data_IF_197413706651
#
_entry.id   IF_197413706651
#
_cell.length_a   1.000
_cell.length_b   1.000
_cell.length_c   1.000
_cell.angle_alpha   90.00
_cell.angle_beta   90.00
_cell.angle_gamma   90.00
#
_symmetry.space_group_name_H-M   'P 1'
#
loop_
_entity.id
_entity.type
_entity.pdbx_description
1 polymer ?
#
# COMPACT_ATOMS: atom_id res chain seq x y z
N UNK A 1 -10.98 6.61 -2.95
CA UNK A 1 -10.33 5.79 -2.46
C UNK A 1 -11.57 4.93 -1.49
N UNK A 2 -11.49 3.32 -1.35
CA UNK A 2 -12.50 2.38 -0.15
C UNK A 2 -10.97 1.82 0.60
N UNK A 3 -11.19 1.63 1.60
CA UNK A 3 -11.01 0.92 2.61
C UNK A 3 -11.49 0.23 4.09
N UNK A 4 -11.07 -0.73 3.82
CA UNK A 4 -12.10 -1.54 5.25
C UNK A 4 -11.39 -2.04 6.00
N UNK A 5 -11.20 -2.29 7.47
CA UNK A 5 -10.72 -3.29 8.08
C UNK A 5 -11.36 -4.63 7.84
N UNK A 6 -9.61 -5.56 8.01
CA UNK A 6 -9.72 -7.09 7.75
C UNK A 6 -10.94 -7.12 8.12
N UNK A 7 -10.95 -8.59 7.73
CA UNK A 7 -12.46 -9.67 7.55
C UNK A 7 -12.16 -10.93 7.70
N UNK A 8 -11.23 -10.98 9.08
CA UNK A 8 -10.56 -12.67 9.13
C UNK A 8 -11.74 -13.66 9.70
N UNK A 9 -12.45 -13.08 9.99
CA UNK A 9 -13.84 -13.85 10.46
C UNK A 9 -14.70 -14.89 9.41
N UNK A 10 -14.00 -14.00 7.84
CA UNK A 10 -14.70 -14.28 6.80
C UNK A 10 -13.97 -15.68 6.44
N UNK A 11 -14.24 -16.92 5.37
CA UNK A 11 -13.55 -17.86 4.83
C UNK A 11 -12.60 -17.27 3.73
N UNK A 12 -13.28 -16.25 3.21
CA UNK A 12 -12.78 -15.34 1.86
C UNK A 12 -12.16 -14.15 2.20
N UNK A 13 -12.31 -13.43 3.80
CA UNK A 13 -11.24 -12.47 3.90
C UNK A 13 -11.94 -11.49 3.31
N UNK A 14 -13.38 -11.70 3.10
CA UNK A 14 -14.50 -10.37 2.26
C UNK A 14 -14.32 -10.28 0.91
N UNK A 15 -13.26 -10.87 0.07
CA UNK A 15 -13.02 -10.92 -1.04
C UNK A 15 -14.32 -10.68 -2.57
N UNK A 16 -15.21 -11.34 -1.94
CA UNK A 16 -16.63 -11.05 -3.07
C UNK A 16 -17.40 -9.90 -2.43
N UNK A 17 -17.05 -9.39 -1.39
CA UNK A 17 -17.73 -7.85 -1.08
C UNK A 17 -16.89 -6.81 -1.66
N UNK A 18 -15.14 -6.62 -1.69
CA UNK A 18 -14.70 -6.26 -1.65
C UNK A 18 -15.03 -6.16 -3.55
N UNK A 19 -14.68 -7.08 -4.26
CA UNK A 19 -15.12 -7.56 -5.80
C UNK A 19 -16.47 -6.61 -6.64
N UNK A 20 -17.55 -7.22 -5.76
CA UNK A 20 -19.03 -6.54 -5.89
C UNK A 20 -19.03 -5.30 -5.71
N UNK A 21 -18.19 -4.54 -4.64
CA UNK A 21 -18.31 -2.67 -3.94
C UNK A 21 -17.72 -2.37 -5.46
N UNK A 22 -16.47 -2.99 -6.22
CA UNK A 22 -15.70 -2.71 -6.84
C UNK A 22 -16.42 -2.07 -8.17
N UNK A 23 -17.24 -3.05 -8.99
CA UNK A 23 -18.26 -3.57 -9.48
C UNK A 23 -19.45 -2.05 -9.59
N UNK A 24 -19.81 -2.47 -8.55
CA UNK A 24 -21.18 -1.42 -8.37
C UNK A 24 -20.72 -0.01 -8.08
N UNK A 25 -19.55 0.16 -7.82
CA UNK A 25 -18.97 1.45 -7.75
C UNK A 25 -18.79 2.13 -9.47
N UNK A 26 -18.30 1.14 -10.21
CA UNK A 26 -18.13 1.20 -11.59
C UNK A 26 -19.28 1.29 -12.43
N UNK A 27 -20.67 0.91 -11.92
CA UNK A 27 -21.77 0.68 -12.68
C UNK A 27 -22.30 2.23 -12.41
N UNK A 28 -22.66 2.38 -10.63
CA UNK A 28 -22.94 3.53 -10.23
C UNK A 28 -22.31 4.83 -10.48
N UNK A 29 -21.35 5.03 -10.72
CA UNK A 29 -20.77 6.07 -11.49
C UNK A 29 -19.55 5.61 -12.90
N UNK A 30 -20.25 5.59 -13.72
CA UNK A 30 -19.24 5.98 -15.07
C UNK A 30 -18.29 6.29 -14.67
N UNK A 31 -16.92 6.00 -15.21
CA UNK A 31 -15.52 7.05 -15.49
C UNK A 31 -14.96 7.21 -14.44
N UNK A 32 -15.72 6.80 -13.37
CA UNK A 32 -14.75 6.97 -11.71
C UNK A 32 -13.49 5.95 -11.64
N UNK A 33 -12.47 6.67 -11.16
CA UNK A 33 -11.25 6.07 -11.27
C UNK A 33 -11.70 4.95 -10.01
N UNK A 34 -11.40 4.03 -9.36
CA UNK A 34 -11.74 3.45 -7.62
C UNK A 34 -9.90 2.96 -8.11
N UNK A 35 -9.73 3.43 -6.45
CA UNK A 35 -8.49 2.87 -5.41
C UNK A 35 -8.77 1.95 -4.21
N UNK A 36 -8.68 1.08 -4.08
CA UNK A 36 -8.85 -0.09 -3.00
C UNK A 36 -7.53 -0.28 -2.14
N UNK A 37 -7.92 -0.13 -1.24
CA UNK A 37 -6.85 -0.65 0.11
C UNK A 37 -6.97 -1.78 1.02
N UNK A 38 -7.02 -2.86 0.73
CA UNK A 38 -6.84 -4.29 0.89
C UNK A 38 -6.07 -4.66 1.93
N UNK A 39 -6.40 -5.69 2.79
CA UNK A 39 -5.60 -6.65 3.45
C UNK A 39 -5.11 -7.63 3.04
N UNK A 40 -4.37 -8.60 3.44
CA UNK A 40 -3.23 -9.48 3.17
C UNK A 40 -4.01 -11.13 2.71
N UNK A 41 -5.62 -10.58 2.72
CA UNK A 41 -6.50 -12.06 3.05
C UNK A 41 -5.67 -13.55 3.47
N UNK A 42 -4.70 -13.29 4.38
CA UNK A 42 -4.34 -14.33 5.14
C UNK A 42 -3.14 -15.10 4.17
N UNK A 43 -3.07 -14.56 2.75
CA UNK A 43 -2.48 -15.14 2.22
C UNK A 43 -3.17 -15.92 1.02
N UNK A 44 -4.14 -15.74 0.80
CA UNK A 44 -5.45 -16.87 -0.14
C UNK A 44 -4.78 -16.30 -1.45
N UNK A 45 -4.46 -16.93 -2.16
CA UNK A 45 -4.48 -16.54 -3.85
C UNK A 45 -5.40 -16.47 -4.40
N UNK A 46 -6.30 -16.69 -4.03
CA UNK A 46 -8.15 -17.39 -5.06
C UNK A 46 -8.61 -15.74 -4.39
N UNK A 47 -8.83 -15.65 -3.01
CA UNK A 47 -9.45 -14.55 -2.75
C UNK A 47 -8.62 -13.09 -3.05
N UNK A 48 -7.42 -13.15 -3.23
CA UNK A 48 -6.62 -12.01 -3.85
C UNK A 48 -7.04 -11.71 -4.94
N UNK A 49 -6.88 -12.51 -6.39
CA UNK A 49 -7.69 -13.04 -7.69
C UNK A 49 -9.13 -12.27 -8.13
N UNK A 50 -9.85 -13.08 -7.06
CA UNK A 50 -11.07 -11.91 -7.10
C UNK A 50 -11.16 -10.77 -6.96
N UNK A 51 -10.38 -10.34 -5.89
CA UNK A 51 -10.13 -8.75 -5.96
C UNK A 51 -10.00 -8.00 -7.11
N UNK A 52 -8.97 -8.81 -7.81
CA UNK A 52 -8.12 -8.52 -8.75
C UNK A 52 -9.16 -8.44 -10.28
N UNK A 53 -9.68 -9.59 -10.41
CA UNK A 53 -10.72 -9.54 -11.21
C UNK A 53 -12.05 -8.35 -11.02
N UNK A 54 -12.21 -7.84 -10.39
CA UNK A 54 -13.26 -7.01 -10.47
C UNK A 54 -12.23 -5.63 -10.77
N UNK A 55 -11.21 -5.54 -11.77
CA UNK A 55 -10.35 -4.79 -11.79
C UNK A 55 -10.43 -2.85 -11.66
N UNK A 56 -9.98 -2.81 -10.31
CA UNK A 56 -9.75 -1.07 -9.79
C UNK A 56 -8.88 -1.06 -10.29
N UNK A 57 -8.80 0.63 -10.62
CA UNK A 57 -7.85 1.28 -11.57
C UNK A 57 -6.67 1.08 -10.41
N UNK A 58 -6.31 1.41 -9.40
CA UNK A 58 -5.49 0.88 -8.63
C UNK A 58 -5.44 0.15 -7.47
N UNK A 59 -4.97 -0.75 -7.13
CA UNK A 59 -4.97 -1.57 -5.96
C UNK A 59 -3.59 -1.33 -4.96
N UNK A 60 -4.01 -1.10 -3.54
CA UNK A 60 -2.91 -1.21 -2.97
C UNK A 60 -2.66 -1.74 -1.78
N UNK A 61 -1.91 -2.17 -0.88
CA UNK A 61 -1.70 -3.18 0.53
C UNK A 61 -0.13 -2.34 0.97
N UNK A 62 -0.54 -1.83 2.06
CA UNK A 62 0.34 -1.51 2.88
C UNK A 62 1.95 -2.48 3.42
N UNK A 63 2.71 -2.30 3.03
CA UNK A 63 3.89 -2.89 3.96
C UNK A 63 3.78 -2.37 5.47
N UNK A 64 3.44 -1.08 6.16
CA UNK A 64 3.41 -0.26 7.07
C UNK A 64 4.64 -0.12 7.30
N UNK A 65 5.22 -0.70 7.49
CA UNK A 65 6.72 -0.74 8.19
C UNK A 65 7.81 -2.19 7.57
N UNK A 66 9.20 -1.90 8.29
CA UNK A 66 10.11 -2.51 8.01
C UNK A 66 10.45 -3.86 8.04
N UNK A 67 10.98 -4.53 8.00
CA UNK A 67 11.32 -5.98 8.52
C UNK A 67 11.29 -6.47 9.12
N UNK A 68 12.62 -5.85 10.22
CA UNK A 68 12.74 -5.63 11.82
C UNK A 68 11.24 -5.47 12.26
N UNK A 69 10.76 -4.21 12.07
CA UNK A 69 9.88 -4.13 12.80
C UNK A 69 8.45 -4.70 12.85
N UNK A 70 8.14 -5.59 11.66
CA UNK A 70 7.13 -5.77 11.54
C UNK A 70 6.36 -6.91 12.71
N UNK A 71 7.11 -7.70 13.05
CA UNK A 71 6.24 -8.15 14.28
C UNK A 71 6.21 -7.28 15.54
N UNK A 72 6.38 -6.64 15.76
CA UNK A 72 5.69 -5.46 16.69
C UNK A 72 4.42 -4.69 16.31
N UNK A 73 5.08 -4.35 14.81
CA UNK A 73 3.99 -3.22 14.19
C UNK A 73 2.42 -4.10 13.76
N UNK A 74 2.71 -5.23 13.27
CA UNK A 74 1.35 -5.92 12.59
C UNK A 74 1.63 -7.36 13.22
N UNK A 75 1.72 -8.07 14.23
CA UNK A 75 2.14 -9.17 15.01
C UNK A 75 1.21 -10.18 13.79
N UNK A 76 0.00 -10.19 13.35
CA UNK A 76 -0.89 -10.79 13.07
C UNK A 76 -0.23 -11.10 11.21
N UNK A 77 0.49 -10.15 10.95
CA UNK A 77 0.45 -10.38 9.31
C UNK A 77 1.94 -10.50 9.09
N UNK A 78 2.37 -10.62 8.08
CA UNK A 78 4.01 -11.21 7.67
C UNK A 78 4.25 -10.78 6.69
N UNK A 79 5.99 -9.78 6.71
CA UNK A 79 6.31 -9.37 5.83
C UNK A 79 6.56 -9.81 4.28
N UNK A 80 7.02 -10.64 4.09
CA UNK A 80 7.14 -11.54 3.17
C UNK A 80 5.61 -12.31 1.82
N UNK A 81 4.65 -12.01 2.99
CA UNK A 81 2.94 -12.15 2.66
C UNK A 81 2.24 -11.13 2.28
N UNK A 82 2.85 -9.80 2.26
CA UNK A 82 2.98 -8.67 1.87
C UNK A 82 3.43 -8.56 0.27
N UNK A 83 4.42 -9.04 0.77
CA UNK A 83 5.73 -8.69 -0.49
C UNK A 83 4.52 -9.72 -1.66
N UNK A 84 4.17 -10.94 -1.75
CA UNK A 84 3.66 -12.08 -2.25
C UNK A 84 1.84 -11.33 -2.56
N UNK A 85 1.15 -10.97 -2.04
CA UNK A 85 0.37 -9.46 -2.23
C UNK A 85 0.39 -8.89 -3.02
N UNK A 86 1.71 -7.96 -3.10
CA UNK A 86 1.73 -7.07 -4.40
C UNK A 86 2.51 -7.49 -5.50
N UNK A 87 3.08 -8.87 -5.70
CA UNK A 87 3.44 -9.27 -6.52
C UNK A 87 2.19 -10.04 -7.21
N UNK A 88 1.39 -10.71 -6.75
CA UNK A 88 0.03 -10.84 -7.65
C UNK A 88 -0.95 -10.00 -7.90
N UNK A 89 -0.85 -8.56 -7.19
CA UNK A 89 -1.31 -7.63 -8.04
C UNK A 89 -0.80 -6.91 -9.43
N UNK A 90 0.67 -7.05 -8.97
CA UNK A 90 0.97 -6.93 -10.40
C UNK A 90 1.14 -7.79 -11.75
N UNK A 91 1.06 -8.79 -11.19
CA UNK A 91 0.74 -10.05 -12.17
C UNK A 91 -0.27 -10.29 -13.25
N UNK A 92 -1.41 -9.64 -12.31
CA UNK A 92 -2.67 -9.25 -12.28
C UNK A 92 -2.92 -8.13 -13.37
N UNK A 93 -1.72 -7.57 -13.70
CA UNK A 93 -2.10 -5.87 -14.49
C UNK A 93 -2.58 -4.61 -14.10
N UNK A 94 -2.65 -4.79 -12.91
CA UNK A 94 -3.10 -3.18 -11.90
C UNK A 94 -1.64 -2.32 -11.80
N UNK A 95 -2.38 -1.34 -11.40
CA UNK A 95 -1.33 -0.29 -11.00
C UNK A 95 -1.40 -0.76 -9.49
N UNK A 96 -0.06 -0.86 -9.20
CA UNK A 96 0.00 -1.43 -7.49
C UNK A 96 0.56 -0.37 -6.82
N UNK A 97 0.30 -0.39 -5.61
CA UNK A 97 0.52 0.98 -4.80
C UNK A 97 0.95 0.13 -3.44
N UNK A 98 1.81 0.85 -2.40
CA UNK A 98 2.05 0.44 -1.25
C UNK A 98 2.60 1.66 -0.53
N UNK A 99 2.13 1.41 0.95
CA UNK A 99 2.40 2.42 2.00
C UNK A 99 3.60 1.73 2.99
N UNK A 100 4.31 3.21 3.93
CA UNK A 100 4.66 2.84 5.03
C UNK A 100 4.72 3.82 6.17
N UNK A 101 4.98 4.05 7.20
CA UNK A 101 5.09 4.57 7.90
C UNK A 101 6.73 5.06 8.56
N UNK A 102 6.94 5.45 8.76
CA UNK A 102 8.41 6.17 9.27
C UNK A 102 8.21 7.22 10.78
N UNK A 103 9.28 6.81 11.49
CA UNK A 103 9.50 7.43 12.94
C UNK A 103 9.11 6.61 13.83
N UNK A 104 8.83 5.21 13.42
CA UNK A 104 8.48 4.21 14.47
C UNK A 104 9.34 3.41 15.33
N UNK A 105 10.75 3.69 14.44
CA UNK A 105 12.03 2.68 15.40
C UNK A 105 12.63 1.99 14.17
N UNK A 106 12.14 2.32 13.02
CA UNK A 106 13.12 1.89 11.63
C UNK A 106 14.46 3.16 11.50
N UNK A 107 15.20 2.27 10.90
CA UNK A 107 16.54 3.09 10.30
C UNK A 107 16.33 3.26 9.02
N UNK A 108 16.76 4.50 8.43
CA UNK A 108 16.79 4.65 7.40
C UNK A 108 17.60 3.76 6.16
N UNK A 109 18.26 2.89 6.02
CA UNK A 109 18.64 1.76 5.56
C UNK A 109 17.71 0.79 5.33
N UNK A 110 17.31 0.46 6.13
CA UNK A 110 15.80 -0.58 6.69
C UNK A 110 14.62 0.41 5.89
N UNK A 111 14.71 1.08 5.78
CA UNK A 111 13.61 2.04 4.43
C UNK A 111 13.92 1.83 3.24
N UNK A 112 15.45 2.18 2.61
CA UNK A 112 15.83 1.63 1.72
C UNK A 112 15.39 0.53 1.15
N UNK A 113 16.25 -0.90 2.18
CA UNK A 113 15.97 -2.03 2.05
C UNK A 113 14.41 -2.41 1.63
N UNK A 114 13.83 -2.33 2.28
CA UNK A 114 11.95 -2.09 1.96
C UNK A 114 11.80 -1.40 0.34
N UNK A 115 12.17 -0.69 0.05
CA UNK A 115 11.81 0.14 -0.84
C UNK A 115 12.77 -1.09 -1.97
N UNK A 116 14.07 -0.99 -2.12
CA UNK A 116 14.49 -2.67 -2.91
C UNK A 116 13.58 -4.00 -3.05
N UNK A 117 12.82 -4.61 -1.72
CA UNK A 117 12.14 -5.81 -1.65
C UNK A 117 11.08 -5.54 -2.45
N UNK A 118 10.35 -4.37 -2.57
CA UNK A 118 8.98 -4.10 -2.93
C UNK A 118 8.88 -4.04 -4.55
N UNK A 119 10.32 -3.49 -4.94
CA UNK A 119 10.50 -3.31 -6.36
C UNK A 119 11.28 -4.82 -6.84
N UNK A 120 11.67 -5.49 -6.37
CA UNK A 120 12.11 -6.76 -6.80
C UNK A 120 11.19 -8.13 -6.58
N UNK A 121 10.11 -7.98 -5.69
CA UNK A 121 9.39 -8.47 -5.84
C UNK A 121 7.72 -7.79 -6.33
N UNK A 122 7.57 -6.67 -6.73
CA UNK A 122 6.36 -6.18 -7.65
C UNK A 122 6.57 -5.66 -8.62
N UNK A 123 7.22 -4.61 -8.46
CA UNK A 123 7.49 -3.59 -9.61
C UNK A 123 6.57 -2.29 -9.09
N UNK A 124 6.29 -2.31 -8.07
CA UNK A 124 4.87 -1.51 -7.64
C UNK A 124 5.46 -0.06 -7.92
N UNK A 125 4.07 0.56 -8.33
CA UNK A 125 4.01 1.44 -8.93
C UNK A 125 4.16 3.16 -8.65
N UNK A 126 3.66 2.79 -7.30
CA UNK A 126 3.08 3.60 -6.27
C UNK A 126 3.86 3.28 -4.91
N UNK A 127 4.48 4.22 -4.10
CA UNK A 127 4.63 4.59 -2.99
C UNK A 127 4.22 5.76 -2.00
N UNK A 128 3.66 5.23 -0.81
CA UNK A 128 3.72 6.36 0.50
C UNK A 128 4.53 6.04 1.38
N UNK A 129 4.79 7.52 2.00
CA UNK A 129 5.93 7.51 2.85
C UNK A 129 4.97 8.43 3.81
N UNK A 130 4.79 8.32 5.16
CA UNK A 130 4.29 9.16 5.53
C UNK A 130 4.63 9.49 7.46
N UNK A 131 4.56 10.05 8.37
CA UNK A 131 4.91 10.26 9.58
C UNK A 131 4.00 8.96 10.40
N UNK A 132 4.55 8.32 11.45
CA UNK A 132 4.25 7.29 12.33
C UNK A 132 3.40 8.08 13.33
N UNK A 133 2.02 7.95 13.60
CA UNK A 133 1.08 8.90 14.85
C UNK A 133 0.35 7.46 15.69
N UNK A 134 0.92 7.71 17.16
CA UNK A 134 0.64 7.05 18.07
C UNK A 134 -0.94 6.55 17.99
N UNK A 135 -1.96 5.89 17.59
CA UNK A 135 -3.33 6.15 17.56
C UNK A 135 -4.02 6.37 19.09
N UNK A 136 -3.41 4.63 20.07
CA UNK A 136 -3.48 4.93 21.32
C UNK A 136 -2.39 4.85 22.40
N UNK A 137 -2.32 4.83 23.35
CA UNK A 137 -1.16 4.45 24.51
C UNK A 137 -1.17 2.94 24.31
N UNK A 138 -2.03 2.00 24.30
CA UNK A 138 -1.57 0.26 23.56
C UNK A 138 -0.51 0.54 22.44
N UNK A 139 -0.49 1.29 21.66
CA UNK A 139 0.33 0.70 20.40
C UNK A 139 1.80 1.41 20.90
N UNK A 140 2.89 1.19 20.08
CA UNK A 140 4.05 1.36 19.85
C UNK A 140 4.54 2.95 19.96
N UNK A 141 5.22 3.50 20.68
CA UNK A 141 5.20 5.30 21.11
C UNK A 141 5.52 6.01 19.91
N UNK A 142 5.67 6.65 19.39
CA UNK A 142 6.32 7.84 18.21
C UNK A 142 8.21 7.99 18.98
N UNK A 143 8.86 7.40 17.68
CA UNK A 143 10.59 7.14 18.41
C UNK A 143 11.26 8.29 17.92
N UNK A 144 10.65 8.81 16.72
CA UNK A 144 11.15 10.49 16.44
C UNK A 144 10.15 10.75 15.06
N UNK A 145 10.55 12.14 15.65
CA UNK A 145 9.35 13.09 14.51
C UNK A 145 11.10 12.95 13.07
N UNK A 146 10.13 12.47 12.21
CA UNK A 146 11.03 12.44 11.01
C UNK A 146 11.11 14.30 10.33
N UNK A 147 12.30 14.57 9.64
CA UNK A 147 12.75 15.68 9.09
C UNK A 147 12.11 15.77 7.69
N UNK A 148 11.50 16.97 7.42
CA UNK A 148 11.15 17.35 6.19
C UNK A 148 12.27 16.71 4.88
N UNK A 149 13.08 16.73 4.96
CA UNK A 149 14.42 16.89 4.36
C UNK A 149 14.19 14.87 4.29
N UNK A 150 14.47 14.47 5.07
CA UNK A 150 14.16 12.64 5.41
C UNK A 150 13.20 12.45 4.09
N UNK A 151 12.26 12.97 4.14
CA UNK A 151 10.65 12.81 3.26
C UNK A 151 11.11 12.75 2.04
N UNK A 152 11.83 14.12 1.68
CA UNK A 152 12.50 14.23 0.35
C UNK A 152 13.46 13.34 0.01
N UNK A 153 14.27 13.20 0.88
CA UNK A 153 15.19 11.50 0.57
C UNK A 153 14.51 10.70 0.21
N UNK A 154 13.69 10.03 0.89
CA UNK A 154 12.92 9.16 0.50
C UNK A 154 12.19 8.78 -0.75
N UNK A 155 11.67 10.16 -0.92
CA UNK A 155 10.68 10.43 -2.34
C UNK A 155 12.00 10.49 -3.41
N UNK A 156 13.07 11.05 -3.58
CA UNK A 156 13.85 10.76 -4.36
C UNK A 156 14.73 8.48 -4.34
N UNK A 157 15.26 8.30 -3.66
CA UNK A 157 15.12 7.22 -3.66
C UNK A 157 14.31 6.30 -4.00
N UNK A 158 12.88 6.86 -3.80
CA UNK A 158 11.91 5.79 -4.09
C UNK A 158 11.72 5.36 -5.53
N UNK A 159 12.14 7.23 -6.06
CA UNK A 159 11.74 7.20 -7.90
C UNK A 159 12.94 6.82 -8.66
N UNK A 160 14.22 6.89 -7.98
CA UNK A 160 15.57 5.98 -8.36
C UNK A 160 15.45 4.79 -8.50
N UNK A 161 14.67 4.21 -8.25
CA UNK A 161 14.34 2.75 -7.72
C UNK A 161 13.21 1.86 -8.62
N UNK A 162 12.35 2.97 -9.16
CA UNK A 162 11.70 2.57 -9.60
C UNK A 162 10.28 2.72 -9.66
N UNK A 163 10.02 3.10 -8.79
CA UNK A 163 8.49 3.92 -8.17
C UNK A 163 8.09 4.68 -9.12
N UNK A 164 6.94 4.89 -10.00
CA UNK A 164 6.85 6.05 -10.97
C UNK A 164 5.98 7.41 -10.21
N UNK A 165 5.20 6.92 -8.84
CA UNK A 165 5.01 8.02 -8.43
C UNK A 165 5.07 7.57 -6.55
N UNK A 166 6.04 8.65 -5.95
CA UNK A 166 6.23 8.83 -5.07
C UNK A 166 5.49 9.89 -3.94
N UNK A 167 4.87 9.89 -2.96
CA UNK A 167 4.43 10.67 -1.94
C UNK A 167 4.73 10.54 -0.81
N UNK A 168 5.54 11.66 -0.05
CA UNK A 168 6.58 11.77 1.08
C UNK A 168 6.47 12.57 1.92
N UNK A 169 6.06 12.60 2.86
CA UNK A 169 5.96 14.07 3.87
C UNK A 169 5.31 13.38 5.11
N UNK A 170 5.51 14.30 6.24
CA UNK A 170 5.17 14.45 7.57
C UNK A 170 2.90 13.87 7.64
N UNK A 171 2.32 14.40 6.83
CA UNK A 171 1.00 14.52 6.61
C UNK A 171 0.54 13.60 5.66
N UNK A 172 1.85 12.60 4.99
CA UNK A 172 1.15 11.85 3.41
C UNK A 172 0.43 10.67 4.60
N UNK A 173 -0.78 10.73 3.85
CA UNK A 173 -1.43 9.01 4.16
C UNK A 173 -1.83 8.28 2.69
N UNK A 174 -2.15 6.78 2.88
CA UNK A 174 -2.42 6.41 1.55
C UNK A 174 -3.28 6.96 0.51
N UNK A 175 -4.56 7.83 0.95
CA UNK A 175 -5.31 8.27 0.51
C UNK A 175 -5.22 9.82 -0.46
N UNK A 176 -3.61 10.09 0.37
CA UNK A 176 -2.94 11.64 -0.13
C UNK A 176 -2.83 11.80 -1.59
N UNK A 177 -3.21 12.87 -2.40
CA UNK A 177 -3.72 12.98 -3.99
C UNK A 177 -3.69 12.05 -4.83
N UNK A 178 -5.02 11.05 -4.10
CA UNK A 178 -5.14 9.96 -4.68
C UNK A 178 -5.80 9.87 -6.76
N UNK A 179 -6.21 11.29 -6.53
CA UNK A 179 -6.56 11.53 -7.68
C UNK A 179 -5.78 12.01 -8.82
N UNK A 180 -4.71 12.98 -8.25
CA UNK A 180 -3.25 13.43 -8.91
C UNK A 180 -2.19 12.11 -9.05
N UNK A 181 -2.66 11.43 -8.96
CA UNK A 181 -1.67 9.49 -8.78
C UNK A 181 -2.49 9.14 -9.64
N UNK A 182 -3.62 9.22 -9.88
CA UNK A 182 -4.68 8.34 -11.01
C UNK A 182 -4.58 9.32 -12.02
N UNK A 183 -4.13 10.48 -11.99
CA UNK A 183 -4.13 11.20 -13.32
C UNK A 183 -2.55 10.92 -14.10
N UNK A 184 -1.81 11.15 -13.05
CA UNK A 184 -0.60 10.96 -13.58
C UNK A 184 0.13 9.50 -14.22
N UNK A 185 -0.56 8.32 -13.61
CA UNK A 185 -0.64 6.99 -14.02
C UNK A 185 -1.55 6.66 -15.55
N UNK A 186 -2.46 7.66 -15.50
CA UNK A 186 -3.50 7.81 -16.90
C UNK A 186 -2.53 8.03 -17.88
N UNK A 187 -1.71 9.01 -17.68
CA UNK A 187 -0.63 9.72 -18.81
C UNK A 187 0.40 9.12 -19.24
N UNK A 188 1.02 7.69 -18.16
CA UNK A 188 2.19 7.27 -18.35
C UNK A 188 1.17 5.77 -19.34
N UNK A 189 0.02 5.48 -19.34
CA UNK A 189 -0.51 4.12 -20.00
C UNK A 189 -0.73 4.27 -21.68
N UNK A 190 -0.70 5.67 -21.96
CA UNK A 190 -0.51 6.28 -23.18
C UNK A 190 0.47 6.16 -24.07
#
# INVERSE_FOLDING_TARGET
VITSVNRDERPDGGAEIWAETIRRTHEACPGMSVEVLVGDFCGDEKAIQVVCDARPEIISHNMETVKRMHPAVRPQARYERSLAVLRQFKASGLVTKTGIMVGIGEHDDEVLELMDDVQAASHADVLTVGQYLQPTRNHLPIDRWVHPDQFAMYKRHALERGFKVCESGPLVRSSYHADEQADMLSLIRR
#
